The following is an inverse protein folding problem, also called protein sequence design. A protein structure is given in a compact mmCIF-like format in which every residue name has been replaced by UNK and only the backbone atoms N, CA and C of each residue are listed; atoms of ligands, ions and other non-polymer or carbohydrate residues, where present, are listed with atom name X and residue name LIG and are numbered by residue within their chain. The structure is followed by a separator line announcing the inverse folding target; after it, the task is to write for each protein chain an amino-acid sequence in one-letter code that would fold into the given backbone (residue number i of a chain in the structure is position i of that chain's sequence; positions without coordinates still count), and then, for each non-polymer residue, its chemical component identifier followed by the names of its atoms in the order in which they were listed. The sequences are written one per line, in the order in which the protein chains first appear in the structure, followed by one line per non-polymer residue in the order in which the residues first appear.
data_IF_635162019318
#
_entry.id   IF_635162019318
#
_cell.length_a   1.000
_cell.length_b   1.000
_cell.length_c   1.000
_cell.angle_alpha   90.00
_cell.angle_beta   90.00
_cell.angle_gamma   90.00
#
_symmetry.space_group_name_H-M   'P 1'
#
loop_
_entity.id
_entity.type
_entity.pdbx_description
1 polymer ?
#
# COMPACT_ATOMS: atom_id res chain seq x y z
N UNK A 1 -27.24 12.87 29.44
CA UNK A 1 -27.01 11.07 28.56
C UNK A 1 -25.07 11.51 28.51
N UNK A 2 -24.85 10.74 28.99
CA UNK A 2 -23.21 10.91 28.62
C UNK A 2 -23.01 9.70 27.59
N UNK A 3 -22.77 10.18 26.42
CA UNK A 3 -22.01 8.81 25.69
C UNK A 3 -20.93 8.42 25.94
N UNK A 4 -21.17 7.01 25.96
CA UNK A 4 -20.20 5.92 26.12
C UNK A 4 -18.47 6.43 25.10
N UNK A 5 -18.06 5.98 25.52
CA UNK A 5 -16.64 5.82 24.79
C UNK A 5 -16.73 4.94 23.92
N UNK A 6 -16.68 5.62 22.72
CA UNK A 6 -16.54 4.90 21.52
C UNK A 6 -15.06 3.58 21.75
N UNK A 7 -15.21 2.17 21.35
CA UNK A 7 -14.08 2.05 21.76
C UNK A 7 -13.16 2.11 20.56
N UNK A 8 -11.49 2.01 20.99
CA UNK A 8 -10.71 2.62 20.20
C UNK A 8 -10.75 1.89 18.82
N UNK A 9 -10.91 2.02 17.76
CA UNK A 9 -10.47 1.87 16.28
C UNK A 9 -9.12 0.76 16.63
N UNK A 10 -9.22 -0.32 16.17
CA UNK A 10 -7.96 -0.69 15.69
C UNK A 10 -6.77 0.09 15.08
N UNK A 11 -5.73 -0.59 15.36
CA UNK A 11 -4.41 0.60 14.51
C UNK A 11 -4.53 -0.10 13.13
N UNK A 12 -4.24 0.61 12.05
CA UNK A 12 -4.34 0.32 10.76
C UNK A 12 -3.19 0.36 9.95
N UNK A 13 -2.65 -0.33 9.38
CA UNK A 13 -1.41 -0.52 8.42
C UNK A 13 -1.80 -0.28 6.98
N UNK A 14 -1.00 0.13 6.11
CA UNK A 14 -1.55 -0.14 5.03
C UNK A 14 0.14 -0.73 3.61
N UNK A 15 -0.77 -1.89 2.80
CA UNK A 15 0.23 -2.13 2.01
C UNK A 15 -0.23 -2.40 0.65
N UNK A 16 0.90 -1.78 0.06
CA UNK A 16 0.81 -1.14 -1.10
C UNK A 16 1.29 -2.35 -2.36
N UNK A 17 0.68 -2.91 -3.15
CA UNK A 17 1.25 -4.27 -3.70
C UNK A 17 1.53 -3.51 -5.29
N UNK A 18 3.59 -2.72 -4.91
CA UNK A 18 4.00 -2.29 -6.50
C UNK A 18 5.21 -3.20 -7.14
N UNK A 19 4.83 -4.83 -6.63
CA UNK A 19 6.06 -6.10 -7.42
C UNK A 19 5.47 -6.53 -8.37
N UNK A 20 4.42 -5.91 -9.48
CA UNK A 20 4.13 -6.35 -10.37
C UNK A 20 5.16 -5.61 -11.29
N UNK A 21 5.12 -6.61 -12.42
CA UNK A 21 6.44 -6.42 -13.48
C UNK A 21 6.18 -4.93 -14.20
N UNK A 22 4.80 -5.39 -14.86
CA UNK A 22 4.17 -4.20 -15.14
C UNK A 22 4.67 -3.49 -16.43
N UNK A 23 5.69 -4.13 -16.71
CA UNK A 23 6.82 -3.14 -17.97
C UNK A 23 6.26 -3.70 -19.20
N UNK A 24 5.73 -2.05 -20.33
CA UNK A 24 5.37 -2.38 -21.40
C UNK A 24 6.91 -2.78 -22.11
N UNK A 25 6.59 -3.69 -22.90
CA UNK A 25 8.02 -3.67 -24.06
C UNK A 25 8.42 -2.47 -24.25
N UNK A 26 9.64 -2.60 -24.45
CA UNK A 26 10.58 -1.72 -24.72
C UNK A 26 10.80 -0.14 -23.30
N UNK A 27 9.96 -0.47 -22.14
CA UNK A 27 10.25 -0.03 -21.17
C UNK A 27 11.13 -0.28 -19.96
N UNK A 28 12.42 0.26 -19.69
CA UNK A 28 13.30 -0.35 -18.68
C UNK A 28 13.03 0.02 -17.28
N UNK A 29 11.94 0.86 -16.74
CA UNK A 29 11.01 1.01 -15.30
C UNK A 29 9.86 0.08 -15.08
N UNK A 30 9.48 -0.27 -13.79
CA UNK A 30 8.42 -0.19 -13.43
C UNK A 30 7.12 0.28 -13.96
N UNK A 31 5.80 -0.33 -14.23
CA UNK A 31 4.69 0.54 -14.45
C UNK A 31 4.20 1.31 -13.71
N UNK A 32 4.85 1.30 -12.18
CA UNK A 32 4.38 2.11 -10.74
C UNK A 32 4.97 3.30 -11.20
N UNK A 33 6.38 3.56 -11.67
CA UNK A 33 6.75 4.84 -12.14
C UNK A 33 6.51 5.68 -13.14
N UNK A 34 5.73 4.89 -14.21
CA UNK A 34 5.39 5.87 -15.53
C UNK A 34 4.52 6.96 -15.21
N UNK A 35 5.13 8.23 -15.87
CA UNK A 35 4.98 9.35 -15.53
C UNK A 35 2.80 9.40 -15.70
N UNK A 36 2.24 10.36 -14.76
CA UNK A 36 0.51 10.59 -14.90
C UNK A 36 0.60 11.86 -14.96
N UNK A 37 0.70 12.95 -15.54
CA UNK A 37 0.87 14.03 -15.19
C UNK A 37 2.03 15.05 -14.99
N UNK A 38 2.04 15.44 -13.61
CA UNK A 38 3.31 15.88 -12.96
C UNK A 38 3.58 14.97 -12.06
N UNK A 39 3.42 13.76 -12.00
CA UNK A 39 3.97 12.97 -10.59
C UNK A 39 3.74 11.49 -11.34
N UNK A 40 4.73 10.22 -10.70
CA UNK A 40 4.59 9.46 -10.78
C UNK A 40 3.02 8.25 -10.58
N UNK A 41 2.64 7.99 -10.88
CA UNK A 41 1.41 6.36 -11.02
C UNK A 41 1.50 6.12 -9.35
N UNK A 42 2.53 5.89 -8.36
CA UNK A 42 2.89 5.35 -7.51
C UNK A 42 2.96 6.83 -6.39
N UNK A 43 3.24 7.52 -6.87
CA UNK A 43 3.17 9.46 -5.87
C UNK A 43 1.71 9.49 -5.70
N UNK A 44 0.85 9.41 -6.97
CA UNK A 44 -0.89 9.03 -6.20
C UNK A 44 -1.31 8.11 -5.42
N UNK A 45 -0.65 7.05 -5.21
CA UNK A 45 -1.09 6.06 -4.55
C UNK A 45 -0.66 6.02 -3.10
N UNK A 46 0.66 6.48 -2.61
CA UNK A 46 1.31 6.78 -1.45
C UNK A 46 0.69 8.22 -0.91
N UNK A 47 0.30 8.93 -1.95
CA UNK A 47 -0.25 10.17 -1.60
C UNK A 47 -1.55 10.30 -0.75
N UNK A 48 -2.69 9.20 -0.95
CA UNK A 48 -3.84 8.82 -0.59
C UNK A 48 -3.43 7.41 0.33
N UNK A 49 -2.91 6.60 0.41
CA UNK A 49 -2.38 5.82 1.43
C UNK A 49 -1.63 6.58 2.54
N UNK A 50 -1.35 7.91 2.52
CA UNK A 50 -1.13 8.99 3.70
C UNK A 50 -2.32 9.39 4.33
N UNK A 51 -3.31 9.07 3.40
CA UNK A 51 -5.13 9.84 4.78
C UNK A 51 -5.52 8.55 5.72
N UNK A 52 -4.67 7.47 5.89
CA UNK A 52 -4.50 6.16 6.61
C UNK A 52 -3.73 5.23 7.47
N UNK A 53 -2.73 5.77 6.69
CA UNK A 53 -1.59 5.48 7.55
C UNK A 53 -0.65 6.35 7.74
N UNK A 54 0.53 7.10 8.93
CA UNK A 54 2.01 7.25 9.03
C UNK A 54 2.67 6.57 8.03
N UNK A 55 3.60 6.95 7.55
CA UNK A 55 4.66 6.49 6.25
C UNK A 55 5.18 5.06 6.86
N UNK A 56 5.49 5.34 8.53
CA UNK A 56 6.34 4.02 8.60
C UNK A 56 5.26 2.93 9.20
N UNK A 57 3.87 3.23 8.89
CA UNK A 57 2.75 2.27 8.64
C UNK A 57 2.86 1.35 7.42
N UNK A 58 3.62 2.02 6.30
CA UNK A 58 3.14 2.06 5.07
C UNK A 58 4.03 0.94 4.44
N UNK A 59 3.81 -0.80 4.36
CA UNK A 59 4.25 -1.61 3.41
C UNK A 59 4.16 -1.47 1.85
N UNK A 60 5.47 -1.23 1.32
CA UNK A 60 5.47 -1.48 -0.13
C UNK A 60 6.04 -2.77 -0.78
N UNK A 61 5.24 -3.49 -1.16
CA UNK A 61 5.31 -4.62 -1.80
C UNK A 61 6.55 -4.50 -2.89
N UNK A 62 7.26 -4.68 -3.34
CA UNK A 62 7.80 -4.33 -5.02
C UNK A 62 8.86 -6.05 -5.16
N UNK A 63 9.09 -5.58 -6.53
CA UNK A 63 9.61 -7.20 -7.26
C UNK A 63 10.85 -7.21 -7.66
N UNK A 64 11.52 -7.52 -8.55
CA UNK A 64 13.15 -7.63 -8.84
C UNK A 64 14.06 -6.07 -9.05
N UNK A 65 12.72 -5.15 -9.80
CA UNK A 65 13.18 -3.96 -10.41
C UNK A 65 12.96 -2.49 -9.23
N UNK A 66 12.09 -3.01 -7.56
CA UNK A 66 12.23 -2.56 -6.81
C UNK A 66 12.96 -1.56 -6.33
N UNK A 67 14.37 -1.87 -6.36
CA UNK A 67 15.30 -0.63 -6.12
C UNK A 67 14.99 0.59 -6.78
N UNK A 68 14.38 0.88 -7.81
CA UNK A 68 14.15 2.23 -8.87
C UNK A 68 13.05 2.55 -7.73
N UNK A 69 11.82 1.81 -7.40
CA UNK A 69 10.84 2.30 -6.19
C UNK A 69 10.98 2.89 -5.33
N UNK A 70 11.77 2.30 -4.27
CA UNK A 70 12.64 2.75 -2.84
C UNK A 70 13.41 3.73 -3.81
N UNK A 71 14.03 3.84 -4.08
CA UNK A 71 14.95 5.42 -4.90
C UNK A 71 14.00 6.45 -5.18
N UNK A 72 13.28 6.26 -5.90
CA UNK A 72 11.79 7.65 -5.85
C UNK A 72 11.17 7.96 -4.64
N UNK A 73 10.82 6.51 -3.87
CA UNK A 73 9.76 7.56 -2.78
C UNK A 73 10.98 7.56 -1.34
N UNK A 74 12.10 7.06 -1.60
CA UNK A 74 12.59 7.46 -0.79
C UNK A 74 12.95 6.41 0.45
N UNK A 75 13.13 6.69 2.20
CA UNK A 75 13.28 5.72 3.06
C UNK A 75 12.04 5.76 4.19
N UNK A 76 11.63 6.34 3.61
CA UNK A 76 10.35 6.65 5.02
C UNK A 76 8.85 5.59 4.86
N UNK A 77 9.34 4.86 4.24
CA UNK A 77 8.25 3.41 3.72
C UNK A 77 8.83 2.46 4.56
N UNK A 78 8.15 1.20 4.62
CA UNK A 78 8.82 0.11 4.47
C UNK A 78 8.87 -1.02 3.48
N UNK A 79 10.01 -1.38 2.82
CA UNK A 79 10.30 -2.08 1.34
C UNK A 79 10.17 -3.43 1.79
N UNK A 80 9.12 -4.48 0.87
CA UNK A 80 9.02 -5.89 1.06
C UNK A 80 9.40 -6.63 -0.47
N UNK A 81 10.74 -7.05 0.07
CA UNK A 81 10.81 -7.80 -1.92
C UNK A 81 10.01 -9.22 -1.80
N UNK A 82 9.37 -8.56 -2.90
CA UNK A 82 8.57 -9.94 -3.24
C UNK A 82 9.62 -10.68 -4.93
N UNK A 83 10.38 -11.71 -4.02
CA UNK A 83 11.55 -12.21 -5.12
C UNK A 83 10.95 -12.79 -6.70
N UNK A 84 10.04 -13.43 -6.64
CA UNK A 84 9.10 -14.02 -8.33
C UNK A 84 7.62 -13.60 -8.65
N UNK A 85 7.16 -13.30 -9.46
CA UNK A 85 6.01 -12.51 -9.64
C UNK A 85 4.65 -13.62 -9.57
N UNK A 86 4.58 -14.15 -8.39
CA UNK A 86 3.56 -15.41 -7.87
C UNK A 86 2.62 -15.05 -7.18
N UNK A 87 2.09 -13.89 -8.19
CA UNK A 87 0.59 -13.21 -7.75
C UNK A 87 0.39 -12.29 -6.58
N UNK A 88 -0.77 -11.91 -6.15
CA UNK A 88 -1.34 -10.72 -5.30
C UNK A 88 -1.07 -11.56 -3.84
N UNK A 89 -1.72 -12.53 -3.95
CA UNK A 89 -1.74 -13.26 -2.57
C UNK A 89 -0.32 -13.73 -1.69
N UNK A 90 0.49 -13.92 -2.87
CA UNK A 90 2.24 -14.23 -2.19
C UNK A 90 2.71 -13.42 -2.46
N UNK A 91 2.47 -11.83 -3.15
CA UNK A 91 3.05 -10.19 -2.67
C UNK A 91 2.45 -9.85 -1.31
N UNK A 92 1.44 -10.06 -1.11
CA UNK A 92 0.56 -9.82 0.52
C UNK A 92 1.63 -11.02 1.57
N UNK A 93 1.49 -12.24 1.47
CA UNK A 93 2.22 -13.04 1.84
C UNK A 93 3.80 -12.95 2.26
N UNK A 94 4.37 -12.02 1.64
CA UNK A 94 5.64 -11.82 1.49
C UNK A 94 6.07 -10.21 3.23
N UNK A 95 4.87 -9.93 3.11
CA UNK A 95 4.54 -8.63 4.57
C UNK A 95 4.53 -9.39 5.36
N UNK A 96 3.99 -10.84 5.57
CA UNK A 96 3.72 -11.26 6.90
C UNK A 96 4.68 -11.42 8.05
N UNK A 97 6.41 -11.75 7.83
CA UNK A 97 7.21 -11.56 8.54
C UNK A 97 7.47 -9.80 9.90
N UNK A 98 6.90 -9.25 8.83
CA UNK A 98 7.01 -8.01 9.25
C UNK A 98 5.83 -7.59 10.01
N UNK A 99 4.83 -8.43 10.18
CA UNK A 99 3.71 -7.60 10.78
C UNK A 99 3.42 -8.93 11.54
N UNK A 100 4.32 -9.67 11.91
CA UNK A 100 3.63 -10.65 12.84
C UNK A 100 3.31 -10.44 14.25
N UNK A 101 3.64 -9.42 15.00
CA UNK A 101 3.56 -8.83 15.71
C UNK A 101 2.35 -7.79 15.99
N UNK A 102 2.02 -7.58 14.73
CA UNK A 102 0.72 -6.49 14.57
C UNK A 102 -0.68 -6.99 14.67
N UNK A 103 -1.11 -6.53 16.08
CA UNK A 103 -2.54 -6.77 16.32
C UNK A 103 -3.57 -5.83 15.75
N UNK A 104 -4.06 -5.40 14.24
CA UNK A 104 -4.75 -4.57 13.63
C UNK A 104 -5.20 -5.07 12.73
N UNK A 105 -5.70 -3.85 11.48
CA UNK A 105 -6.34 -3.88 10.34
C UNK A 105 -5.26 -3.97 9.24
N UNK A 106 -5.49 -4.55 7.96
CA UNK A 106 -4.78 -4.29 6.80
C UNK A 106 -5.20 -3.23 6.02
N UNK A 107 -5.17 -2.25 5.47
CA UNK A 107 -5.67 -2.09 4.01
C UNK A 107 -4.99 -2.33 3.17
N UNK A 108 -5.22 -3.17 2.10
CA UNK A 108 -4.77 -3.74 0.92
C UNK A 108 -4.89 -2.50 -0.42
N UNK A 109 -3.65 -1.93 -1.19
CA UNK A 109 -3.96 -1.01 -2.18
C UNK A 109 -3.22 -1.69 -3.28
N UNK A 110 -3.31 -1.54 -4.43
CA UNK A 110 -2.55 -1.85 -5.75
C UNK A 110 -1.77 -0.36 -6.35
N UNK A 111 -0.54 -0.68 -6.41
CA UNK A 111 0.39 0.51 -6.50
C UNK A 111 0.54 0.87 -7.82
N UNK A 112 -0.62 0.45 -8.50
CA UNK A 112 -0.94 0.69 -9.77
C UNK A 112 -2.51 1.49 -10.13
N UNK A 113 -3.24 1.48 -9.13
CA UNK A 113 -4.73 1.93 -9.43
C UNK A 113 -4.65 3.93 -8.53
N UNK A 114 -4.16 4.90 -9.46
CA UNK A 114 -3.56 5.86 -8.52
C UNK A 114 -4.94 6.67 -8.55
N UNK A 115 -6.44 6.34 -9.17
CA UNK A 115 -7.30 7.01 -9.46
C UNK A 115 -7.90 7.11 -8.38
N UNK A 116 -7.94 5.99 -7.33
CA UNK A 116 -8.83 6.12 -6.02
C UNK A 116 -8.84 7.04 -5.52
N UNK A 117 -10.31 7.40 -4.98
CA UNK A 117 -10.55 8.37 -3.72
C UNK A 117 -10.52 7.85 -2.55
N UNK A 118 -9.97 8.88 -1.72
CA UNK A 118 -9.62 8.12 0.02
C UNK A 118 -11.01 8.21 0.42
N UNK A 119 -12.45 8.85 0.32
CA UNK A 119 -13.77 8.91 0.90
C UNK A 119 -14.31 7.33 0.61
N UNK A 120 -14.57 6.94 -0.45
CA UNK A 120 -15.09 5.54 -1.14
C UNK A 120 -13.74 4.36 -0.30
N UNK A 121 -12.53 4.19 0.80
CA UNK A 121 -11.98 3.67 0.87
C UNK A 121 -12.06 3.93 2.49
N UNK A 122 -12.40 5.48 2.73
CA UNK A 122 -12.76 5.34 4.56
C UNK A 122 -13.89 4.49 4.26
N UNK A 123 -15.23 4.77 3.62
CA UNK A 123 -16.17 4.01 3.59
C UNK A 123 -15.74 2.27 3.82
N UNK A 124 -15.13 1.32 2.88
CA UNK A 124 -15.07 0.39 2.98
C UNK A 124 -14.44 0.10 4.45
N UNK A 125 -13.41 0.73 5.03
CA UNK A 125 -12.80 0.68 5.84
C UNK A 125 -13.89 0.65 7.78
N UNK A 126 -14.86 1.55 7.40
CA UNK A 126 -15.73 1.48 8.12
C UNK A 126 -16.79 0.72 8.23
N UNK A 127 -17.03 -0.25 7.06
CA UNK A 127 -17.65 -1.25 6.84
C UNK A 127 -16.74 -2.36 7.69
N UNK A 128 -15.85 -2.63 7.62
CA UNK A 128 -15.30 -3.61 8.00
C UNK A 128 -15.30 -3.48 9.34
N UNK A 129 -15.21 -2.68 10.33
CA UNK A 129 -15.23 -2.36 11.56
C UNK A 129 -16.52 -2.54 12.26
N UNK A 130 -17.79 -2.21 11.08
CA UNK A 130 -19.28 -3.01 11.79
C UNK A 130 -19.07 -4.32 11.29
N UNK A 131 -18.67 -4.82 11.15
CA UNK A 131 -18.66 -6.46 10.28
C UNK A 131 -18.05 -7.24 11.38
N UNK A 132 -16.81 -6.53 11.96
CA UNK A 132 -16.00 -7.48 12.84
C UNK A 132 -16.58 -7.09 14.11
#
# INVERSE_FOLDING_TARGET
MMAEPIAPRPELKVIILAAGSGQRAGVAYPKVLQPLGDAKIIDYVVKNALRFAAPGDIYVVIGRQGDQVQAHLGREYNYVLQPAPRGTGDAVRCTAPFLRDFAGDLLILYGDTPLFRPSPLRGLVNRHYLKG
#
